data_IF_173525573938
#
_entry.id   IF_173525573938
#
_cell.length_a   1.000
_cell.length_b   1.000
_cell.length_c   1.000
_cell.angle_alpha   90.00
_cell.angle_beta   90.00
_cell.angle_gamma   90.00
#
_symmetry.space_group_name_H-M   'P 1'
#
loop_
_entity.id
_entity.type
_entity.pdbx_description
1 polymer ?
#
# COMPACT_ATOMS: atom_id res chain seq x y z
N UNK A 1 -25.22 11.62 27.13
CA UNK A 1 -25.47 10.13 26.18
C UNK A 1 -25.82 10.32 25.20
N UNK A 2 -25.17 9.94 24.23
CA UNK A 2 -23.83 9.35 23.84
C UNK A 2 -23.33 9.90 22.73
N UNK A 3 -21.67 10.13 23.36
CA UNK A 3 -20.48 10.27 22.29
C UNK A 3 -20.38 9.30 21.40
N UNK A 4 -20.86 9.11 19.91
CA UNK A 4 -19.88 8.75 18.65
C UNK A 4 -19.08 8.93 18.54
N UNK A 5 -17.57 8.43 18.61
CA UNK A 5 -16.40 8.76 18.05
C UNK A 5 -16.42 8.53 15.99
N UNK A 6 -16.05 9.67 15.82
CA UNK A 6 -16.33 9.94 14.16
C UNK A 6 -15.58 9.01 13.08
N UNK A 7 -15.28 8.02 13.59
CA UNK A 7 -14.11 7.37 13.06
C UNK A 7 -14.09 5.61 12.81
N UNK A 8 -15.59 5.15 13.01
CA UNK A 8 -15.75 4.05 12.76
C UNK A 8 -16.18 3.40 10.97
N UNK A 9 -14.68 3.73 10.65
CA UNK A 9 -14.83 2.70 9.16
C UNK A 9 -15.01 2.10 8.98
N UNK A 10 -16.75 1.83 8.82
CA UNK A 10 -17.39 0.38 8.46
C UNK A 10 -16.91 -1.00 7.18
N UNK A 11 -15.90 -1.73 7.50
CA UNK A 11 -15.34 -2.62 6.30
C UNK A 11 -16.62 -3.06 5.18
N UNK A 12 -16.28 -1.94 4.20
CA UNK A 12 -17.19 -2.02 2.89
C UNK A 12 -16.20 -2.73 1.78
N UNK A 13 -16.86 -4.15 1.68
CA UNK A 13 -16.93 -5.44 0.46
C UNK A 13 -17.15 -4.04 -0.45
N UNK A 14 -15.79 -4.14 -1.53
CA UNK A 14 -16.65 -3.43 -2.83
C UNK A 14 -16.12 -4.62 -3.66
N UNK A 15 -16.90 -5.26 -4.21
CA UNK A 15 -16.64 -5.66 -5.75
C UNK A 15 -16.11 -4.72 -6.61
N UNK A 16 -15.41 -5.69 -7.35
CA UNK A 16 -14.28 -4.74 -8.50
C UNK A 16 -15.54 -4.72 -9.30
N UNK A 17 -15.49 -3.20 -10.20
CA UNK A 17 -16.68 -3.32 -11.52
C UNK A 17 -15.48 -2.59 -12.71
N UNK A 18 -15.63 -2.90 -13.64
CA UNK A 18 -14.63 -1.87 -14.55
C UNK A 18 -15.53 -0.63 -14.82
N UNK A 19 -14.38 0.06 -14.67
CA UNK A 19 -15.08 1.81 -15.34
C UNK A 19 -14.59 2.29 -16.77
N UNK A 20 -15.95 2.24 -17.18
CA UNK A 20 -15.85 2.73 -18.57
C UNK A 20 -14.84 3.93 -19.31
N UNK A 21 -15.04 4.12 -20.64
CA UNK A 21 -13.72 4.77 -20.79
C UNK A 21 -12.34 4.92 -20.99
N UNK A 22 -12.26 3.62 -20.07
CA UNK A 22 -10.20 3.48 -19.91
C UNK A 22 -10.42 2.38 -20.85
N UNK A 23 -8.95 2.08 -21.62
CA UNK A 23 -8.79 1.31 -22.86
C UNK A 23 -8.85 -0.06 -22.67
N UNK A 24 -9.40 -0.40 -21.63
CA UNK A 24 -9.88 -1.95 -21.56
C UNK A 24 -10.81 -2.40 -21.94
N UNK A 25 -12.21 -1.56 -22.30
CA UNK A 25 -13.04 -2.06 -23.24
C UNK A 25 -14.27 -2.53 -22.32
N UNK A 26 -14.25 -2.69 -20.79
CA UNK A 26 -15.23 -2.97 -19.86
C UNK A 26 -14.75 -4.56 -19.57
N UNK A 27 -13.82 -5.26 -20.25
CA UNK A 27 -13.36 -6.90 -20.13
C UNK A 27 -12.65 -7.03 -19.01
N UNK A 28 -12.04 -6.99 -17.56
CA UNK A 28 -11.09 -7.66 -16.68
C UNK A 28 -10.59 -8.81 -17.10
N UNK A 29 -9.31 -8.95 -17.28
CA UNK A 29 -8.39 -10.46 -17.05
C UNK A 29 -8.65 -10.70 -15.51
N UNK A 30 -8.33 -12.12 -15.79
CA UNK A 30 -8.02 -13.28 -14.18
C UNK A 30 -7.72 -12.20 -13.01
N UNK A 31 -6.43 -11.85 -13.20
CA UNK A 31 -5.82 -10.46 -12.39
C UNK A 31 -6.66 -9.28 -12.28
N UNK A 32 -7.23 -8.69 -13.20
CA UNK A 32 -7.89 -7.73 -12.80
C UNK A 32 -9.18 -7.48 -11.75
N UNK A 33 -9.92 -9.07 -11.67
CA UNK A 33 -11.05 -9.48 -11.06
C UNK A 33 -10.58 -9.69 -9.68
N UNK A 34 -9.46 -10.88 -9.63
CA UNK A 34 -9.11 -11.39 -8.64
C UNK A 34 -8.53 -10.76 -7.48
N UNK A 35 -6.94 -10.17 -8.22
CA UNK A 35 -5.91 -9.41 -8.05
C UNK A 35 -6.06 -8.58 -7.14
N UNK A 36 -7.06 -7.76 -6.29
CA UNK A 36 -7.36 -6.73 -5.22
C UNK A 36 -6.61 -6.96 -4.05
N UNK A 37 -7.39 -8.39 -3.60
CA UNK A 37 -7.72 -8.88 -2.28
C UNK A 37 -5.63 -8.97 -2.03
N UNK A 38 -4.99 -8.33 -2.36
CA UNK A 38 -3.84 -8.00 -1.71
C UNK A 38 -3.48 -6.81 -0.78
N UNK A 39 -4.32 -5.96 -1.04
CA UNK A 39 -4.84 -4.32 -0.52
C UNK A 39 -5.23 -4.71 1.30
N UNK A 40 -5.80 -5.66 1.15
CA UNK A 40 -6.59 -6.25 2.34
C UNK A 40 -5.09 -7.30 3.48
N UNK A 41 -3.42 -7.26 2.98
CA UNK A 41 -3.00 -7.94 3.53
C UNK A 41 -3.02 -9.21 4.17
N UNK A 42 -3.59 -10.49 3.05
CA UNK A 42 -4.00 -10.98 3.20
C UNK A 42 -2.42 -12.61 3.74
N UNK A 43 -1.63 -12.26 3.39
CA UNK A 43 -0.17 -12.20 4.40
C UNK A 43 0.30 -13.81 3.66
N UNK A 44 -0.42 -14.49 2.43
CA UNK A 44 -0.42 -15.62 1.40
C UNK A 44 1.17 -15.16 1.25
N UNK A 45 1.72 -14.40 0.35
CA UNK A 45 2.58 -14.12 0.45
C UNK A 45 3.80 -13.65 1.51
N UNK A 46 3.72 -12.71 1.29
CA UNK A 46 4.67 -11.42 2.25
C UNK A 46 3.39 -10.59 2.87
N UNK A 47 3.87 -10.26 4.14
CA UNK A 47 3.10 -9.34 4.97
C UNK A 47 3.14 -7.78 4.67
N UNK A 48 2.11 -7.03 4.41
CA UNK A 48 2.38 -5.62 3.56
C UNK A 48 3.02 -4.81 4.50
N UNK A 49 3.99 -3.39 3.78
CA UNK A 49 4.74 -3.35 4.78
C UNK A 49 3.96 -2.07 5.77
N UNK A 50 4.34 -1.66 6.99
CA UNK A 50 2.69 -0.99 7.85
C UNK A 50 3.83 0.52 8.13
N UNK A 51 4.75 0.14 8.56
CA UNK A 51 5.82 1.02 8.68
C UNK A 51 7.01 1.39 8.17
N UNK A 52 7.66 2.89 7.84
CA UNK A 52 8.71 3.11 7.26
C UNK A 52 10.08 2.61 8.05
N UNK A 53 11.07 1.41 6.79
CA UNK A 53 12.21 0.97 7.45
C UNK A 53 13.41 1.22 7.00
N UNK A 54 14.50 1.40 7.27
CA UNK A 54 16.26 2.23 7.51
C UNK A 54 16.85 0.64 7.55
N UNK A 55 17.81 0.38 6.76
CA UNK A 55 19.28 -0.33 6.81
C UNK A 55 20.21 0.15 6.95
N UNK A 56 20.78 0.76 8.34
CA UNK A 56 21.96 1.63 8.61
C UNK A 56 23.12 0.75 7.36
N UNK A 57 23.40 -0.33 7.98
CA UNK A 57 24.89 -0.73 6.99
C UNK A 57 24.52 -1.46 5.78
N UNK A 58 25.32 -1.17 4.79
CA UNK A 58 24.76 -2.34 3.23
C UNK A 58 25.06 -4.13 3.96
N UNK A 59 23.93 -4.55 3.40
CA UNK A 59 23.92 -6.07 4.39
C UNK A 59 23.40 -6.46 5.46
N UNK A 60 22.78 -4.66 6.21
CA UNK A 60 22.35 -5.04 7.44
C UNK A 60 20.95 -5.83 8.01
N UNK A 61 20.51 -5.56 9.23
CA UNK A 61 19.07 -5.66 8.90
C UNK A 61 18.45 -4.56 9.26
N UNK A 62 17.07 -5.04 8.14
CA UNK A 62 15.66 -3.72 8.70
C UNK A 62 15.48 -3.57 9.58
N UNK A 63 15.35 -1.77 9.89
CA UNK A 63 14.77 -1.17 11.36
C UNK A 63 13.41 -0.18 10.66
N UNK A 64 12.13 -0.42 11.96
CA UNK A 64 11.34 0.66 12.33
C UNK A 64 11.76 1.52 12.32
N UNK A 65 11.30 2.88 11.29
CA UNK A 65 11.49 3.92 11.98
C UNK A 65 10.06 5.01 12.54
N UNK A 66 10.15 6.05 13.38
CA UNK A 66 9.47 6.76 12.53
C UNK A 66 9.16 7.57 11.53
N UNK A 67 8.05 7.89 10.90
CA UNK A 67 7.41 8.52 9.87
C UNK A 67 8.49 9.57 8.95
N UNK A 68 8.55 10.63 10.49
CA UNK A 68 9.65 11.95 9.84
C UNK A 68 11.31 11.35 9.81
N UNK A 69 11.50 10.33 10.64
CA UNK A 69 13.07 9.99 9.90
C UNK A 69 12.83 9.00 8.60
N UNK A 70 11.54 8.50 8.35
CA UNK A 70 11.62 7.55 6.96
C UNK A 70 11.84 8.70 5.56
N UNK A 71 11.15 9.93 5.68
CA UNK A 71 10.97 11.13 4.53
C UNK A 71 12.18 11.57 4.81
N UNK A 72 13.14 12.08 5.61
CA UNK A 72 14.12 12.48 5.53
C UNK A 72 15.19 11.99 4.34
N UNK A 73 15.20 10.29 4.35
CA UNK A 73 15.95 9.67 3.52
C UNK A 73 15.92 10.04 2.13
N UNK A 74 15.67 11.44 1.54
CA UNK A 74 15.60 11.81 0.41
C UNK A 74 16.74 11.50 -0.77
N UNK A 75 16.48 10.89 -1.66
CA UNK A 75 17.48 10.08 -2.66
C UNK A 75 18.50 10.95 -3.02
N UNK A 76 20.07 10.72 -3.22
CA UNK A 76 20.70 11.02 -3.83
C UNK A 76 20.33 11.75 -5.19
N UNK A 77 20.36 13.40 -5.57
CA UNK A 77 20.07 13.85 -6.95
C UNK A 77 20.49 12.89 -7.77
N UNK A 78 19.67 12.25 -9.13
CA UNK A 78 20.26 11.76 -9.96
C UNK A 78 21.78 12.52 -10.55
N UNK A 79 22.40 11.69 -10.51
CA UNK A 79 23.78 12.84 -11.44
C UNK A 79 23.45 12.43 -12.59
N UNK A 80 22.78 13.73 -13.19
CA UNK A 80 22.79 14.10 -14.57
C UNK A 80 24.25 13.90 -15.64
N UNK A 81 24.39 12.72 -16.09
CA UNK A 81 25.51 12.97 -17.30
C UNK A 81 25.08 13.60 -18.85
#
# INVERSE_FOLDING_TARGET
MQNQPRWSITAKSFGLKRRRGKPTEGTLCLKGYYGWDFINDTQILTPRLKTPMIRRQRGGKLEAVSSGRGAGLRRHPPQRH
#
